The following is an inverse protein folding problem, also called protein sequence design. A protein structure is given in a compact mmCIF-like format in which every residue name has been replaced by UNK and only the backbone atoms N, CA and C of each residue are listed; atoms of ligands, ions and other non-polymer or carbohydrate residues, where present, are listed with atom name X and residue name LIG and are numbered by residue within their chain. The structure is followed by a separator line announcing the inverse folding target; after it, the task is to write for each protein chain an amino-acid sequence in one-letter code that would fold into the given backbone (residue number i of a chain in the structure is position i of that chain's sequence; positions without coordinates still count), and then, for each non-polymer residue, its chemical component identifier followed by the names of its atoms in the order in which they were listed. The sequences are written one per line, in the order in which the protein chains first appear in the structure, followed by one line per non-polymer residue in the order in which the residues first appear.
data_IF_312665613939
#
_entry.id   IF_312665613939
#
_cell.length_a   1.000
_cell.length_b   1.000
_cell.length_c   1.000
_cell.angle_alpha   90.00
_cell.angle_beta   90.00
_cell.angle_gamma   90.00
#
_symmetry.space_group_name_H-M   'P 1'
#
loop_
_entity.id
_entity.type
_entity.pdbx_description
1 polymer ?
#
# COMPACT_ATOMS: atom_id res chain seq x y z
N UNK A 1 -0.16 -15.90 16.45
CA UNK A 1 -0.52 -15.23 14.88
C UNK A 1 0.41 -13.90 14.48
N UNK A 2 1.43 -14.19 13.99
CA UNK A 2 1.77 -12.77 13.71
C UNK A 2 0.89 -11.56 13.25
N UNK A 3 0.99 -10.69 13.80
CA UNK A 3 0.11 -9.56 13.66
C UNK A 3 0.58 -8.74 12.21
N UNK A 4 -0.68 -8.39 11.51
CA UNK A 4 -0.22 -7.81 10.06
C UNK A 4 0.60 -6.55 9.42
N UNK A 5 1.38 -6.79 8.89
CA UNK A 5 3.05 -5.85 8.44
C UNK A 5 2.40 -4.50 8.62
N UNK A 6 2.61 -3.54 8.94
CA UNK A 6 2.86 -2.49 9.06
C UNK A 6 3.93 -1.59 8.29
N UNK A 7 3.09 -1.19 6.91
CA UNK A 7 4.15 -0.59 6.08
C UNK A 7 4.68 0.87 6.57
N UNK A 8 6.00 1.10 6.53
CA UNK A 8 6.57 2.23 6.42
C UNK A 8 7.17 3.04 5.62
N UNK A 9 7.15 4.58 5.55
CA UNK A 9 8.14 4.95 4.13
C UNK A 9 8.28 6.40 5.03
N UNK A 10 9.16 7.09 4.25
CA UNK A 10 9.51 8.30 4.11
C UNK A 10 8.64 9.41 4.11
N UNK A 11 8.17 10.57 4.73
CA UNK A 11 7.73 11.35 4.52
C UNK A 11 7.82 12.28 3.59
N UNK A 12 7.34 12.76 2.26
CA UNK A 12 7.36 13.55 1.70
C UNK A 12 6.64 14.94 2.02
N UNK A 13 7.49 15.94 1.94
CA UNK A 13 7.16 17.16 2.00
C UNK A 13 6.18 18.07 1.34
N UNK A 14 5.28 18.25 1.73
CA UNK A 14 4.06 19.02 0.51
C UNK A 14 2.94 17.62 0.16
N UNK A 15 2.96 16.37 0.43
CA UNK A 15 2.67 15.35 0.03
C UNK A 15 1.25 15.51 0.84
N UNK A 16 0.35 15.58 0.58
CA UNK A 16 -1.35 15.49 1.29
C UNK A 16 -1.80 13.82 1.30
N UNK A 17 -1.47 12.95 0.65
CA UNK A 17 -1.73 11.70 0.34
C UNK A 17 -0.48 10.52 -0.47
N UNK A 18 -0.68 9.06 0.14
CA UNK A 18 0.08 8.47 -0.85
C UNK A 18 -0.59 7.38 -1.83
N UNK A 19 -0.44 7.11 -2.65
CA UNK A 19 -1.16 6.07 -3.28
C UNK A 19 -0.18 4.94 -3.15
N UNK A 20 -0.72 3.63 -2.22
CA UNK A 20 -0.14 2.45 -2.08
C UNK A 20 -0.76 1.39 -2.61
N UNK A 21 -0.20 0.61 -3.44
CA UNK A 21 -0.35 -0.45 -3.96
C UNK A 21 0.57 -1.58 -3.75
N UNK A 22 -0.31 -3.00 -3.09
CA UNK A 22 0.15 -3.78 -2.92
C UNK A 22 0.23 -5.09 -4.40
N UNK A 23 1.18 -5.66 -3.99
CA UNK A 23 1.13 -7.12 -5.13
C UNK A 23 1.47 -8.26 -3.98
N UNK A 24 0.42 -9.32 -4.92
CA UNK A 24 1.24 -10.82 -4.65
C UNK A 24 1.28 -11.83 -5.76
N UNK A 25 2.21 -12.37 -6.03
CA UNK A 25 2.49 -12.89 -7.18
C UNK A 25 2.27 -12.27 -8.50
N UNK A 26 2.66 -11.07 -8.46
CA UNK A 26 2.71 -10.49 -10.10
C UNK A 26 1.40 -9.38 -10.21
N UNK A 27 -0.05 -10.14 -9.44
CA UNK A 27 -1.76 -9.50 -9.01
C UNK A 27 -1.57 -8.49 -7.75
N UNK A 28 -1.95 -7.22 -8.62
CA UNK A 28 -2.36 -6.03 -7.23
C UNK A 28 -3.55 -6.84 -6.53
N UNK A 29 -3.48 -6.47 -5.09
CA UNK A 29 -4.60 -7.18 -4.49
C UNK A 29 -4.83 -5.93 -3.20
N UNK A 30 -4.23 -4.98 -3.49
CA UNK A 30 -4.43 -3.48 -2.67
C UNK A 30 -4.56 -2.42 -3.81
N UNK A 31 -4.75 -1.26 -2.97
CA UNK A 31 -4.84 -0.22 -3.77
C UNK A 31 -5.51 1.19 -2.97
N UNK A 32 -5.01 1.86 -2.47
CA UNK A 32 -5.59 2.82 -0.90
C UNK A 32 -4.71 3.97 -1.10
N UNK A 33 -5.30 5.12 -0.11
CA UNK A 33 -4.69 6.42 -0.51
C UNK A 33 -4.63 7.10 1.19
N UNK A 34 -3.67 6.18 1.60
CA UNK A 34 -3.36 6.63 3.06
C UNK A 34 -2.78 8.51 3.37
N UNK A 35 -3.64 9.15 4.06
CA UNK A 35 -3.19 10.39 4.05
C UNK A 35 -1.30 9.85 5.38
N UNK A 36 -1.40 9.41 5.71
CA UNK A 36 -0.04 9.23 6.73
C UNK A 36 0.93 8.00 6.19
N UNK A 37 2.29 8.39 6.40
CA UNK A 37 3.45 8.10 5.38
C UNK A 37 3.55 6.40 6.41
N UNK A 38 2.65 5.76 6.68
CA UNK A 38 2.11 4.60 7.12
C UNK A 38 1.04 3.58 6.46
N UNK A 39 0.90 2.38 6.71
CA UNK A 39 -0.44 1.48 6.16
C UNK A 39 -0.19 0.61 7.15
N UNK A 40 -1.36 0.78 8.59
CA UNK A 40 -1.39 -0.90 9.06
C UNK A 40 -1.85 -1.83 8.07
N UNK A 41 -1.51 -2.66 7.68
CA UNK A 41 -1.93 -3.83 6.95
C UNK A 41 -3.48 -4.34 7.62
N UNK A 42 -4.82 -4.94 7.57
CA UNK A 42 -5.50 -5.73 7.86
C UNK A 42 -5.56 -7.27 7.65
N UNK A 43 -6.07 -8.17 7.88
CA UNK A 43 -5.94 -9.72 7.72
C UNK A 43 -6.98 -9.90 6.52
N UNK A 44 -7.89 -8.95 6.31
CA UNK A 44 -9.21 -8.70 5.39
C UNK A 44 -9.12 -7.23 4.62
N UNK A 45 -9.74 -7.36 3.67
CA UNK A 45 -10.17 -5.84 2.69
C UNK A 45 -10.62 -5.91 1.88
N UNK A 46 -10.86 -4.83 0.64
CA UNK A 46 -11.96 -4.73 0.16
C UNK A 46 -11.16 -4.60 -1.33
N UNK A 47 -10.98 -5.00 -2.53
CA UNK A 47 -10.46 -4.55 -3.82
C UNK A 47 -10.98 -4.33 -5.00
N UNK A 48 -11.49 -3.56 -5.84
CA UNK A 48 -12.56 -3.56 -6.49
C UNK A 48 -14.07 -4.55 -6.64
N UNK A 49 -14.59 -4.30 -5.17
CA UNK A 49 -15.76 -5.05 -5.11
C UNK A 49 -15.41 -6.58 -4.50
N UNK A 50 -14.06 -7.15 -4.65
CA UNK A 50 -13.70 -8.76 -4.07
C UNK A 50 -13.51 -8.63 -2.99
N UNK A 51 -13.36 -9.40 -2.00
CA UNK A 51 -12.68 -9.49 -0.58
C UNK A 51 -11.35 -9.68 -1.11
N UNK A 52 -10.36 -9.88 -0.64
CA UNK A 52 -9.08 -10.39 -0.07
C UNK A 52 -8.63 -10.24 1.38
N UNK A 53 -7.79 -11.33 1.75
CA UNK A 53 -6.70 -11.38 2.78
C UNK A 53 -5.65 -11.86 2.45
N UNK A 54 -5.05 -11.49 3.67
CA UNK A 54 -3.52 -11.63 3.86
C UNK A 54 -3.25 -13.15 3.78
N UNK A 55 -2.60 -13.76 2.90
CA UNK A 55 -2.37 -14.96 2.60
C UNK A 55 -0.91 -15.47 2.81
N UNK A 56 -0.15 -16.37 3.09
CA UNK A 56 0.87 -16.67 3.34
C UNK A 56 1.64 -16.50 1.30
N UNK A 57 3.02 -16.20 1.53
CA UNK A 57 3.64 -15.74 0.47
C UNK A 57 4.38 -14.22 0.60
N UNK A 58 4.97 -14.60 -0.77
CA UNK A 58 6.15 -12.89 -0.96
C UNK A 58 4.92 -11.97 -1.45
N UNK A 59 4.95 -10.42 -0.75
CA UNK A 59 4.91 -9.60 -1.11
C UNK A 59 5.39 -8.29 -1.42
N UNK A 60 4.89 -7.43 -2.47
CA UNK A 60 5.84 -6.06 -2.91
C UNK A 60 4.83 -4.98 -3.10
N UNK A 61 5.36 -4.10 -2.38
CA UNK A 61 4.24 -2.71 -2.27
C UNK A 61 4.96 -1.77 -2.96
N UNK A 62 4.31 -0.72 -3.34
CA UNK A 62 4.67 0.44 -4.20
C UNK A 62 4.14 2.03 -3.37
N UNK A 63 4.87 2.94 -3.08
CA UNK A 63 4.09 4.07 -2.82
C UNK A 63 4.29 5.36 -4.18
N UNK A 64 3.70 6.13 -3.82
CA UNK A 64 4.02 7.77 -4.74
C UNK A 64 3.16 8.64 -4.18
N UNK A 65 3.93 9.76 -3.65
CA UNK A 65 3.48 10.96 -2.85
C UNK A 65 1.97 11.38 -3.72
N UNK A 66 1.23 12.01 -3.36
CA UNK A 66 0.30 13.18 -3.97
C UNK A 66 0.11 14.22 -3.48
N UNK A 67 0.16 15.40 -3.99
CA UNK A 67 0.39 17.04 -3.52
C UNK A 67 -0.61 17.94 -3.59
N UNK A 68 -1.99 17.33 -3.99
CA UNK A 68 -2.90 17.79 -4.36
C UNK A 68 -4.43 16.90 -4.04
N UNK A 69 -5.45 17.67 -4.58
CA UNK A 69 -6.55 16.07 -4.20
C UNK A 69 -6.68 14.99 -4.71
N UNK A 70 -6.68 14.80 -4.34
CA UNK A 70 -6.77 13.09 -4.79
C UNK A 70 -7.22 12.71 -6.03
N UNK A 71 -8.47 13.19 -6.13
CA UNK A 71 -9.19 13.29 -7.63
C UNK A 71 -8.45 13.29 -8.70
N UNK A 72 -7.07 14.30 -8.77
CA UNK A 72 -6.56 15.02 -9.70
C UNK A 72 -5.27 13.66 -10.66
N UNK A 73 -5.49 12.60 -9.79
CA UNK A 73 -4.62 11.42 -10.29
C UNK A 73 -3.08 11.52 -10.20
N UNK A 74 -2.82 12.87 -10.59
CA UNK A 74 -1.59 13.31 -10.54
C UNK A 74 -0.52 12.69 -9.42
N UNK A 75 0.13 12.23 -9.82
CA UNK A 75 1.11 11.42 -8.51
C UNK A 75 2.29 11.80 -8.89
N UNK A 76 3.50 11.92 -7.88
CA UNK A 76 4.81 12.48 -7.75
C UNK A 76 5.16 11.02 -8.17
N UNK A 77 6.51 11.43 -8.14
CA UNK A 77 7.81 9.85 -8.64
C UNK A 77 7.64 8.88 -8.01
N UNK A 78 7.51 7.72 -8.24
CA UNK A 78 7.89 7.10 -7.49
C UNK A 78 8.37 7.13 -6.05
N UNK A 79 8.66 6.84 -4.62
CA UNK A 79 8.78 7.22 -3.71
C UNK A 79 9.74 5.96 -3.41
N UNK A 80 9.00 4.58 -3.24
CA UNK A 80 10.15 3.75 -3.52
C UNK A 80 8.91 2.40 -3.30
N UNK A 81 9.97 1.21 -2.92
CA UNK A 81 8.88 0.05 -3.23
C UNK A 81 9.83 -0.76 -2.15
N UNK A 82 8.89 -1.77 -1.70
CA UNK A 82 9.83 -2.55 -0.28
C UNK A 82 8.89 -3.65 -0.45
N UNK A 83 9.42 -5.14 0.12
CA UNK A 83 8.61 -6.56 0.08
C UNK A 83 8.93 -7.12 1.73
N UNK A 84 7.90 -7.52 1.56
CA UNK A 84 7.70 -8.65 2.84
C UNK A 84 7.03 -10.14 2.71
N UNK A 85 7.12 -10.74 3.88
CA UNK A 85 7.24 -12.33 3.51
C UNK A 85 5.63 -12.26 4.53
N UNK A 86 4.92 -13.27 4.21
CA UNK A 86 3.80 -13.72 5.03
C UNK A 86 3.80 -15.35 5.08
N UNK A 87 4.08 -15.53 6.40
CA UNK A 87 4.45 -16.61 6.99
C UNK A 87 2.95 -17.50 7.63
N UNK A 88 2.87 -18.93 7.53
CA UNK A 88 2.02 -19.55 7.91
C UNK A 88 2.30 -19.47 9.68
#
# INVERSE_FOLDING_TARGET
MSRPPLLRWRKVPGATYYNVQLYRAGRKVLSTWPTRPRLQLRVRWTLNGRAQRLKPGVYRWYVWPGFRRASARRYGRLLGTSTFVVRR
#
